data_IF_373423986114
#
_entry.id   IF_373423986114
#
_cell.length_a   1.000
_cell.length_b   1.000
_cell.length_c   1.000
_cell.angle_alpha   90.00
_cell.angle_beta   90.00
_cell.angle_gamma   90.00
#
_symmetry.space_group_name_H-M   'P 1'
#
loop_
_entity.id
_entity.type
_entity.pdbx_description
1 polymer ?
#
# COMPACT_ATOMS: atom_id res chain seq x y z
N UNK A 1 -10.43 -19.50 -14.49
CA UNK A 1 -9.17 -19.15 -13.59
C UNK A 1 -9.07 -20.18 -12.59
N UNK A 2 -7.92 -21.27 -12.44
CA UNK A 2 -7.94 -21.97 -11.54
C UNK A 2 -7.11 -21.80 -10.28
N UNK A 3 -7.54 -22.03 -9.07
CA UNK A 3 -7.06 -21.69 -7.73
C UNK A 3 -6.79 -22.49 -7.01
N UNK A 4 -5.37 -22.66 -6.42
CA UNK A 4 -4.44 -23.54 -5.83
C UNK A 4 -4.79 -23.57 -4.25
N UNK A 5 -5.02 -24.16 -3.53
CA UNK A 5 -5.14 -23.98 -2.53
C UNK A 5 -3.86 -24.67 -1.13
N UNK A 6 -2.96 -24.12 -0.98
CA UNK A 6 -2.03 -24.30 -0.38
C UNK A 6 -1.90 -24.43 0.93
N UNK A 7 -2.83 -23.66 1.62
CA UNK A 7 -2.90 -23.83 2.94
C UNK A 7 -3.53 -25.17 4.17
N UNK A 8 -4.20 -25.89 3.40
CA UNK A 8 -4.93 -26.67 4.06
C UNK A 8 -5.40 -28.14 4.26
N UNK A 9 -4.21 -28.84 3.30
CA UNK A 9 -4.24 -30.57 3.49
C UNK A 9 -3.16 -31.24 3.91
N UNK A 10 -3.44 -32.27 4.51
CA UNK A 10 -2.29 -33.13 5.11
C UNK A 10 -0.95 -33.49 3.97
N UNK A 11 -1.11 -33.13 2.72
CA UNK A 11 -0.01 -33.49 2.21
C UNK A 11 0.37 -32.26 1.54
N UNK A 12 0.31 -31.40 2.22
CA UNK A 12 0.92 -30.10 1.61
C UNK A 12 1.97 -29.27 3.26
N UNK A 13 2.31 -30.28 3.93
CA UNK A 13 3.58 -29.84 5.20
C UNK A 13 4.02 -28.79 4.99
N UNK A 14 4.73 -29.23 3.88
CA UNK A 14 6.17 -28.44 3.17
C UNK A 14 5.84 -26.78 3.30
N UNK A 15 4.51 -26.30 2.92
CA UNK A 15 3.87 -24.89 2.16
C UNK A 15 3.52 -24.02 3.37
N UNK A 16 3.40 -24.70 4.38
CA UNK A 16 3.39 -24.06 5.80
C UNK A 16 4.14 -24.31 6.92
N UNK A 17 5.95 -24.61 6.15
CA UNK A 17 6.78 -24.34 7.10
C UNK A 17 7.56 -22.84 6.99
N UNK A 18 7.74 -22.94 8.55
CA UNK A 18 8.82 -21.08 8.63
C UNK A 18 10.04 -22.22 9.25
N UNK A 19 11.12 -21.49 8.67
CA UNK A 19 12.31 -21.53 8.54
C UNK A 19 12.61 -21.23 10.34
N UNK A 20 14.36 -20.98 10.50
CA UNK A 20 14.76 -20.54 11.40
C UNK A 20 14.95 -18.36 11.13
N UNK A 21 14.39 -17.97 11.98
CA UNK A 21 14.25 -16.35 11.64
C UNK A 21 15.50 -16.19 11.72
N UNK A 22 16.05 -15.28 10.41
CA UNK A 22 17.17 -14.49 10.73
C UNK A 22 17.35 -13.22 9.73
N UNK A 23 17.67 -12.64 9.62
CA UNK A 23 17.46 -11.03 9.38
C UNK A 23 18.04 -10.87 7.53
N UNK A 24 18.91 -11.75 6.84
CA UNK A 24 19.45 -12.36 5.43
C UNK A 24 18.70 -13.17 5.32
N UNK A 25 18.06 -13.85 5.45
CA UNK A 25 17.29 -14.93 5.10
C UNK A 25 16.28 -15.97 5.65
N UNK A 26 15.22 -15.85 5.84
CA UNK A 26 14.21 -16.78 6.51
C UNK A 26 13.27 -17.60 5.42
N UNK A 27 13.66 -19.25 5.16
CA UNK A 27 12.89 -19.76 4.71
C UNK A 27 11.42 -19.83 4.80
N UNK A 28 10.36 -19.41 3.84
CA UNK A 28 8.76 -20.04 4.56
C UNK A 28 7.91 -20.45 2.99
N UNK A 29 7.06 -21.40 3.54
CA UNK A 29 6.31 -22.17 2.24
C UNK A 29 5.07 -21.17 1.96
N UNK A 30 4.82 -20.89 1.03
CA UNK A 30 3.96 -20.12 0.01
C UNK A 30 2.53 -20.49 1.10
N UNK A 31 1.90 -21.24 1.83
CA UNK A 31 0.64 -21.22 2.58
C UNK A 31 0.92 -20.97 3.78
N UNK A 32 1.96 -20.50 4.14
CA UNK A 32 2.19 -19.17 6.01
C UNK A 32 1.50 -18.04 5.48
N UNK A 33 0.32 -18.03 6.79
CA UNK A 33 -0.33 -16.65 6.69
C UNK A 33 0.91 -15.49 7.18
N UNK A 34 0.89 -14.66 6.83
CA UNK A 34 2.00 -13.33 7.27
C UNK A 34 1.50 -13.32 8.78
N UNK A 35 0.29 -13.42 9.07
CA UNK A 35 -0.14 -13.08 10.58
C UNK A 35 0.92 -14.25 11.62
N UNK A 36 1.21 -15.45 10.92
CA UNK A 36 1.70 -16.43 11.48
C UNK A 36 2.84 -16.44 12.06
N UNK A 37 3.65 -15.96 10.50
CA UNK A 37 4.93 -15.42 10.25
C UNK A 37 5.40 -14.22 10.89
N UNK A 38 4.46 -13.21 11.23
CA UNK A 38 4.99 -12.03 11.69
C UNK A 38 4.95 -12.35 13.00
N UNK A 39 4.39 -13.47 13.50
CA UNK A 39 4.52 -13.15 15.57
C UNK A 39 5.78 -14.35 15.16
N UNK A 40 6.21 -14.87 14.84
CA UNK A 40 7.10 -15.78 14.98
C UNK A 40 8.65 -14.91 14.63
N UNK A 41 8.72 -13.92 13.73
CA UNK A 41 9.45 -12.87 13.01
C UNK A 41 9.90 -11.90 14.06
N UNK A 42 8.56 -11.62 15.01
CA UNK A 42 9.00 -10.71 16.38
C UNK A 42 9.45 -10.91 17.68
N UNK A 43 9.11 -12.53 17.58
CA UNK A 43 9.94 -12.94 18.85
C UNK A 43 11.68 -12.72 18.62
N UNK A 44 12.14 -12.44 17.29
CA UNK A 44 13.56 -12.28 17.14
C UNK A 44 13.49 -10.71 16.91
N UNK A 45 12.82 -10.07 17.23
CA UNK A 45 12.86 -8.13 16.93
C UNK A 45 13.00 -7.98 15.28
N UNK A 46 12.24 -8.85 14.81
CA UNK A 46 12.35 -9.00 13.14
C UNK A 46 11.13 -9.09 12.37
N UNK A 47 10.86 -8.17 11.29
CA UNK A 47 9.94 -7.63 10.76
C UNK A 47 10.10 -7.96 8.86
N UNK A 48 8.93 -8.49 8.20
CA UNK A 48 9.19 -8.47 6.77
C UNK A 48 7.80 -7.03 6.70
N UNK A 49 8.22 -6.30 5.96
CA UNK A 49 7.24 -4.51 6.16
C UNK A 49 7.07 -4.32 5.35
N UNK A 50 6.55 -5.74 3.91
CA UNK A 50 5.92 -5.25 2.95
C UNK A 50 4.48 -5.60 2.68
N UNK A 51 3.80 -5.85 3.87
CA UNK A 51 2.44 -6.23 4.49
C UNK A 51 1.08 -5.59 3.96
N UNK A 52 0.04 -5.89 4.08
CA UNK A 52 -1.19 -5.29 3.19
C UNK A 52 -1.70 -5.48 4.50
N UNK A 53 -3.19 -4.39 4.39
CA UNK A 53 -3.94 -4.06 5.29
C UNK A 53 -4.82 -4.89 5.57
N UNK A 54 -4.76 -5.87 4.53
CA UNK A 54 -5.40 -7.40 4.83
C UNK A 54 -4.23 -8.64 5.69
N UNK A 55 -3.31 -7.75 6.16
CA UNK A 55 -2.18 -9.12 6.46
C UNK A 55 -2.52 -10.18 7.12
N UNK A 56 -3.64 -10.13 8.01
CA UNK A 56 -4.22 -11.21 8.78
C UNK A 56 -5.09 -12.11 8.04
N UNK A 57 -5.03 -12.31 6.52
CA UNK A 57 -5.68 -13.07 5.70
C UNK A 57 -4.64 -13.45 4.92
N UNK A 58 -3.83 -12.84 4.76
CA UNK A 58 -2.88 -12.75 3.53
C UNK A 58 -2.06 -14.32 4.10
N UNK A 59 -1.80 -14.45 3.08
CA UNK A 59 -0.91 -15.88 3.04
C UNK A 59 0.64 -15.52 1.72
N UNK A 60 1.77 -15.70 2.45
CA UNK A 60 2.69 -15.72 1.70
C UNK A 60 3.20 -15.90 0.43
N UNK A 61 2.45 -16.84 -0.55
CA UNK A 61 2.42 -17.19 -1.39
C UNK A 61 1.32 -16.14 -2.41
N UNK A 62 0.57 -15.50 -2.14
CA UNK A 62 -0.20 -14.74 -2.36
C UNK A 62 -0.05 -13.34 -2.38
N UNK A 63 1.31 -13.21 -1.15
CA UNK A 63 1.74 -11.74 -1.46
C UNK A 63 3.21 -11.60 -2.21
N UNK A 64 3.62 -12.84 -2.43
CA UNK A 64 4.31 -12.79 -3.36
C UNK A 64 3.50 -12.37 -4.91
N UNK A 65 2.91 -13.46 -5.27
CA UNK A 65 2.21 -13.12 -6.31
C UNK A 65 1.49 -11.91 -6.52
N UNK A 66 0.77 -11.33 -5.44
CA UNK A 66 0.55 -10.13 -5.67
C UNK A 66 1.81 -8.89 -6.07
N UNK A 67 3.13 -9.19 -5.89
CA UNK A 67 3.78 -8.11 -5.34
C UNK A 67 3.32 -7.22 -4.32
N UNK A 68 3.03 -7.82 -3.11
CA UNK A 68 2.20 -7.07 -2.11
C UNK A 68 3.44 -5.31 -1.20
N UNK A 69 2.70 -4.73 -1.17
CA UNK A 69 3.06 -3.37 -0.46
C UNK A 69 2.02 -3.31 0.30
N UNK A 70 1.78 -1.79 1.21
CA UNK A 70 1.33 -1.33 2.12
C UNK A 70 1.56 0.11 2.88
N UNK A 71 1.40 0.57 3.88
CA UNK A 71 1.72 1.85 4.54
C UNK A 71 3.51 2.15 4.70
N UNK A 72 3.99 0.68 4.49
CA UNK A 72 5.47 1.34 5.36
C UNK A 72 5.78 0.96 3.80
N UNK A 73 5.39 0.74 2.72
CA UNK A 73 6.56 0.49 1.21
C UNK A 73 6.86 1.95 0.71
N UNK A 74 6.68 2.91 1.36
CA UNK A 74 7.20 4.06 1.17
C UNK A 74 8.71 4.24 1.49
N UNK A 75 9.41 3.36 2.93
CA UNK A 75 10.39 3.36 3.41
C UNK A 75 10.90 2.51 2.62
N UNK A 76 10.23 0.94 2.84
CA UNK A 76 10.77 -0.44 2.43
C UNK A 76 10.63 -1.28 0.74
N UNK A 77 9.67 -0.03 0.23
CA UNK A 77 9.43 -1.23 -1.31
C UNK A 77 8.40 -2.04 -1.20
N UNK A 78 8.09 -2.74 -2.29
CA UNK A 78 7.23 -3.96 -2.02
C UNK A 78 8.00 -5.40 -2.04
N UNK A 79 7.58 -6.19 -1.93
CA UNK A 79 7.75 -7.63 -1.68
C UNK A 79 8.64 -8.40 -2.49
N UNK A 80 8.94 -7.29 -3.69
CA UNK A 80 10.14 -7.85 -4.89
C UNK A 80 11.68 -7.29 -3.65
N UNK A 81 11.56 -6.57 -2.86
CA UNK A 81 12.98 -5.84 -2.45
C UNK A 81 13.52 -6.91 -1.15
N UNK A 82 12.34 -8.08 -0.99
CA UNK A 82 12.69 -8.98 -0.05
C UNK A 82 12.86 -10.47 -0.36
N UNK A 83 12.48 -10.49 -1.17
CA UNK A 83 13.10 -11.90 -2.13
C UNK A 83 14.39 -11.97 -2.18
N UNK A 84 15.49 -12.88 -1.12
CA UNK A 84 16.19 -13.33 -1.59
C UNK A 84 16.40 -14.66 -2.73
N UNK A 85 15.95 -15.36 -2.50
CA UNK A 85 15.87 -16.64 -3.65
C UNK A 85 14.52 -17.49 -3.49
N UNK A 86 13.77 -18.32 -4.14
CA UNK A 86 12.79 -18.78 -4.12
C UNK A 86 13.20 -19.74 -5.01
N UNK A 87 11.51 -21.13 -5.08
CA UNK A 87 11.84 -22.21 -5.83
C UNK A 87 10.11 -22.61 -6.55
N UNK A 88 10.24 -22.59 -7.63
CA UNK A 88 9.00 -22.90 -8.34
C UNK A 88 9.30 -24.01 -9.66
N UNK A 89 7.87 -24.28 -9.33
CA UNK A 89 7.55 -24.93 -10.63
C UNK A 89 6.71 -24.43 -11.31
N UNK A 90 7.55 -24.82 -12.86
CA UNK A 90 6.98 -24.20 -14.36
C UNK A 90 6.19 -24.56 -14.85
N UNK A 91 6.00 -24.45 -16.16
CA UNK A 91 4.86 -25.07 -17.11
C UNK A 91 5.43 -26.42 -17.45
N UNK A 92 6.93 -27.04 -17.72
CA UNK A 92 7.37 -28.29 -17.59
C UNK A 92 7.45 -29.11 -16.49
N UNK A 93 6.57 -28.86 -15.63
CA UNK A 93 6.50 -29.72 -14.05
C UNK A 93 7.33 -29.68 -13.24
N UNK A 94 8.76 -29.17 -13.58
CA UNK A 94 10.30 -29.51 -13.20
C UNK A 94 10.25 -27.78 -11.69
N UNK A 95 10.87 -28.35 -10.69
CA UNK A 95 10.84 -27.51 -9.49
C UNK A 95 12.23 -26.78 -10.03
N UNK A 96 12.54 -25.06 -9.81
CA UNK A 96 13.54 -24.87 -10.56
C UNK A 96 13.67 -23.77 -8.94
N UNK A 97 15.23 -23.69 -8.63
CA UNK A 97 16.05 -22.83 -7.60
C UNK A 97 16.29 -21.13 -8.30
N UNK A 98 15.75 -20.36 -7.89
CA UNK A 98 15.92 -18.75 -8.80
C UNK A 98 16.41 -18.02 -7.63
N UNK A 99 17.82 -17.61 -8.13
CA UNK A 99 18.46 -16.96 -7.36
C UNK A 99 18.97 -15.57 -8.11
N UNK A 100 19.26 -14.53 -7.88
CA UNK A 100 19.61 -13.34 -8.08
C UNK A 100 21.33 -13.67 -8.64
N UNK A 101 20.80 -12.79 -10.06
CA UNK A 101 22.42 -13.36 -10.68
C UNK A 101 22.66 -14.16 -11.55
N UNK A 102 21.68 -15.40 -11.02
CA UNK A 102 21.76 -16.95 -11.94
C UNK A 102 21.54 -16.98 -13.26
N UNK A 103 21.46 -17.49 -14.33
CA UNK A 103 21.51 -18.15 -15.04
C UNK A 103 21.84 -19.35 -15.72
N UNK A 104 21.23 -20.18 -15.05
CA UNK A 104 21.32 -21.30 -14.76
C UNK A 104 20.34 -22.60 -15.22
N UNK A 105 19.04 -21.99 -16.25
CA UNK A 105 17.92 -22.81 -16.95
C UNK A 105 17.73 -22.17 -18.03
N UNK A 106 16.70 -22.91 -18.47
CA UNK A 106 16.21 -22.47 -19.84
C UNK A 106 15.51 -21.12 -20.03
N UNK A 107 15.06 -21.15 -18.75
CA UNK A 107 13.81 -20.16 -18.58
C UNK A 107 14.26 -18.90 -18.49
N UNK A 108 15.53 -19.03 -17.46
CA UNK A 108 16.10 -17.32 -16.96
C UNK A 108 16.70 -16.99 -18.55
N UNK A 109 17.22 -18.24 -18.91
CA UNK A 109 18.28 -17.35 -20.36
C UNK A 109 17.11 -16.77 -21.25
N UNK A 110 16.29 -17.27 -21.80
CA UNK A 110 14.88 -16.99 -22.37
C UNK A 110 14.78 -15.74 -22.00
N UNK A 111 14.31 -15.64 -20.91
CA UNK A 111 13.62 -14.19 -20.10
C UNK A 111 14.66 -13.00 -20.55
N UNK A 112 16.26 -13.13 -20.17
CA UNK A 112 17.89 -12.34 -19.92
C UNK A 112 17.67 -11.87 -21.56
N UNK A 113 17.52 -13.34 -22.65
CA UNK A 113 17.75 -13.04 -24.04
C UNK A 113 16.59 -11.74 -24.37
N UNK A 114 15.38 -12.19 -24.11
CA UNK A 114 13.92 -10.75 -24.12
C UNK A 114 13.71 -9.80 -23.69
N UNK A 115 14.75 -9.85 -22.72
CA UNK A 115 14.68 -8.19 -22.15
C UNK A 115 15.87 -7.68 -22.48
N UNK A 116 17.00 -8.55 -23.06
CA UNK A 116 17.83 -8.00 -24.04
C UNK A 116 17.97 -7.06 -25.39
N UNK A 117 17.05 -7.61 -26.24
CA UNK A 117 16.23 -7.48 -27.37
C UNK A 117 15.66 -6.39 -27.36
N UNK A 118 14.75 -6.06 -26.12
CA UNK A 118 14.08 -5.32 -26.08
C UNK A 118 14.33 -4.03 -24.98
N UNK A 119 15.02 -4.50 -24.65
CA UNK A 119 15.48 -2.80 -23.56
C UNK A 119 15.50 -1.83 -23.61
N UNK A 120 15.25 -1.08 -24.63
CA UNK A 120 14.95 0.24 -24.69
C UNK A 120 13.83 0.66 -24.63
N UNK A 121 12.87 -0.33 -25.36
CA UNK A 121 11.26 -0.31 -25.35
C UNK A 121 10.68 -0.63 -23.53
N UNK A 122 11.41 -1.18 -23.08
CA UNK A 122 10.87 -1.19 -21.88
C UNK A 122 11.72 -0.74 -21.13
N UNK A 123 12.62 0.07 -20.99
CA UNK A 123 13.32 1.42 -20.70
C UNK A 123 12.02 2.64 -20.73
N UNK A 124 11.76 3.02 -21.87
CA UNK A 124 11.35 4.12 -22.46
C UNK A 124 9.50 3.71 -22.05
N UNK A 125 9.02 2.32 -21.76
CA UNK A 125 7.66 1.74 -20.97
C UNK A 125 7.70 2.27 -19.77
N UNK A 126 8.85 2.57 -18.78
CA UNK A 126 8.22 2.36 -17.48
C UNK A 126 7.68 3.76 -16.68
N UNK A 127 6.60 3.47 -16.05
CA UNK A 127 5.89 4.16 -15.43
C UNK A 127 6.71 5.35 -14.68
N UNK A 128 6.38 6.57 -14.69
CA UNK A 128 6.97 7.52 -13.84
C UNK A 128 6.03 7.96 -12.45
N UNK A 129 6.23 6.76 -11.92
CA UNK A 129 5.38 6.79 -10.37
C UNK A 129 6.08 5.89 -9.68
N UNK A 130 6.00 6.20 -8.31
CA UNK A 130 6.86 4.81 -6.68
C UNK A 130 6.08 3.46 -6.86
N UNK A 131 5.15 3.37 -7.51
CA UNK A 131 4.23 2.54 -7.32
C UNK A 131 3.87 2.19 -8.84
N UNK A 132 3.93 0.50 -9.27
CA UNK A 132 2.95 -0.02 -10.33
C UNK A 132 3.21 -1.56 -10.29
N UNK A 133 1.87 -1.65 -10.53
CA UNK A 133 1.56 -3.24 -10.71
C UNK A 133 0.99 -4.06 -11.46
N UNK A 134 0.97 -2.81 -12.86
CA UNK A 134 0.55 -3.21 -13.94
C UNK A 134 1.31 -4.08 -14.60
N UNK A 135 0.20 -5.28 -14.90
CA UNK A 135 1.32 -6.66 -15.58
C UNK A 135 2.50 -7.18 -15.18
N UNK A 136 3.45 -7.64 -15.86
CA UNK A 136 4.43 -7.36 -15.41
C UNK A 136 5.63 -6.96 -15.11
N UNK A 137 6.53 -7.06 -14.10
CA UNK A 137 7.07 -5.67 -13.92
C UNK A 137 8.58 -5.61 -13.95
N UNK A 138 8.88 -5.57 -15.88
CA UNK A 138 9.89 -5.77 -16.21
C UNK A 138 11.18 -5.23 -16.04
N UNK A 139 11.09 -3.93 -15.22
CA UNK A 139 11.72 -3.18 -15.16
C UNK A 139 13.12 -3.05 -14.37
N UNK A 140 12.65 -4.39 -12.82
CA UNK A 140 14.03 -4.44 -12.38
C UNK A 140 14.48 -5.92 -12.95
N UNK A 141 14.27 -6.46 -13.17
CA UNK A 141 14.55 -7.94 -14.02
C UNK A 141 15.77 -8.09 -14.32
N UNK A 142 16.11 -7.27 -14.99
CA UNK A 142 17.29 -6.57 -15.41
C UNK A 142 18.03 -5.10 -16.05
N UNK A 143 19.41 -4.78 -14.68
CA UNK A 143 19.67 -3.42 -15.03
C UNK A 143 20.56 -3.50 -15.87
N UNK A 144 21.33 -4.30 -16.57
CA UNK A 144 22.53 -3.68 -17.22
C UNK A 144 23.68 -4.99 -17.35
N UNK A 145 23.78 -5.07 -16.02
CA UNK A 145 24.34 -5.54 -14.94
C UNK A 145 24.05 -7.27 -14.10
N UNK A 146 23.21 -6.63 -13.86
CA UNK A 146 22.86 -8.18 -12.95
C UNK A 146 21.38 -8.67 -13.42
N UNK A 147 21.12 -10.06 -13.38
CA UNK A 147 19.90 -10.52 -13.96
C UNK A 147 18.70 -11.03 -12.78
N UNK A 148 17.95 -10.58 -12.19
CA UNK A 148 16.73 -11.66 -11.17
C UNK A 148 15.75 -11.98 -11.73
N UNK A 149 15.35 -12.93 -11.89
CA UNK A 149 14.08 -13.64 -12.29
C UNK A 149 13.07 -13.59 -11.34
N UNK A 150 13.76 -13.48 -9.92
CA UNK A 150 12.75 -13.19 -9.13
C UNK A 150 11.58 -11.66 -9.13
N UNK A 151 12.36 -10.94 -9.76
CA UNK A 151 11.57 -9.53 -10.05
C UNK A 151 10.49 -9.84 -10.98
N UNK A 152 10.34 -10.63 -11.95
CA UNK A 152 9.66 -11.11 -12.60
C UNK A 152 8.49 -11.87 -12.09
N UNK A 153 8.39 -13.18 -10.96
CA UNK A 153 7.89 -13.91 -10.51
C UNK A 153 6.98 -13.39 -10.16
N UNK A 154 7.30 -12.61 -8.71
CA UNK A 154 7.10 -11.58 -7.98
C UNK A 154 5.86 -10.72 -8.43
N UNK A 155 4.59 -10.99 -8.44
CA UNK A 155 3.90 -9.83 -9.10
C UNK A 155 2.86 -10.82 -10.19
N UNK A 156 3.64 -12.14 -10.45
CA UNK A 156 3.26 -13.10 -11.92
C UNK A 156 1.63 -13.62 -11.39
N UNK A 157 1.15 -13.35 -10.48
CA UNK A 157 -0.52 -13.54 -10.15
C UNK A 157 -0.62 -15.29 -10.05
N UNK A 158 0.37 -16.07 -10.39
CA UNK A 158 0.80 -17.79 -10.87
C UNK A 158 0.18 -18.03 -12.28
N UNK A 159 0.41 -17.05 -13.04
CA UNK A 159 0.93 -16.96 -14.40
C UNK A 159 2.15 -17.63 -15.23
N UNK A 160 3.01 -17.17 -14.38
CA UNK A 160 4.55 -18.25 -14.67
C UNK A 160 4.92 -19.07 -13.83
N UNK A 161 4.62 -19.82 -12.89
CA UNK A 161 4.56 -20.62 -12.19
C UNK A 161 3.77 -20.61 -10.65
N UNK A 162 4.36 -21.83 -9.88
CA UNK A 162 3.89 -22.14 -8.49
C UNK A 162 5.31 -22.15 -8.03
N UNK A 163 4.97 -20.84 -7.11
CA UNK A 163 5.93 -21.15 -6.20
C UNK A 163 5.63 -22.04 -4.60
N UNK A 164 7.24 -23.22 -4.34
CA UNK A 164 7.05 -23.80 -3.19
C UNK A 164 7.98 -23.52 -2.23
N UNK A 165 8.30 -22.71 -2.25
CA UNK A 165 9.54 -21.86 -1.48
C UNK A 165 9.72 -20.58 -1.86
N UNK A 166 10.42 -19.86 -0.81
CA UNK A 166 10.84 -18.59 -0.59
C UNK A 166 11.55 -18.28 0.66
N UNK A 167 12.60 -17.44 0.31
CA UNK A 167 14.09 -17.02 1.48
C UNK A 167 13.72 -15.57 1.34
N UNK A 168 13.12 -15.00 2.62
CA UNK A 168 12.64 -13.89 2.61
C UNK A 168 13.42 -13.36 3.71
N UNK A 169 14.12 -11.84 2.95
CA UNK A 169 14.86 -11.31 4.05
C UNK A 169 13.78 -10.30 4.78
N UNK A 170 14.74 -9.82 6.19
CA UNK A 170 13.90 -9.29 7.58
C UNK A 170 14.40 -8.33 7.74
N UNK A 171 13.63 -6.75 8.39
CA UNK A 171 14.70 -5.92 8.77
C UNK A 171 14.24 -5.84 10.39
N UNK A 172 15.09 -4.92 11.08
CA UNK A 172 14.68 -4.63 12.37
C UNK A 172 13.33 -4.36 12.64
N UNK A 173 12.94 -4.37 14.03
CA UNK A 173 11.37 -3.70 14.08
C UNK A 173 12.53 -2.25 14.90
N UNK A 174 11.54 -1.20 14.29
CA UNK A 174 11.89 0.08 15.23
C UNK A 174 11.13 -0.08 15.98
N UNK A 175 11.52 0.53 17.62
CA UNK A 175 10.48 0.29 18.67
C UNK A 175 9.94 1.90 19.36
N UNK A 176 10.48 2.80 18.86
CA UNK A 176 10.73 4.29 18.53
C UNK A 176 9.65 5.34 17.79
N UNK A 177 8.41 5.91 18.13
CA UNK A 177 7.58 5.99 16.89
C UNK A 177 7.25 7.48 17.66
N UNK A 178 6.37 8.57 16.73
CA UNK A 178 6.05 9.52 17.15
C UNK A 178 5.26 9.86 15.51
N UNK A 179 4.26 10.31 15.67
CA UNK A 179 3.51 10.80 14.63
C UNK A 179 2.64 12.50 14.18
N UNK A 180 3.15 13.03 13.06
CA UNK A 180 2.82 13.88 12.57
C UNK A 180 1.97 14.01 12.25
N UNK A 181 0.75 15.06 12.56
CA UNK A 181 -0.92 14.82 11.83
C UNK A 181 -0.44 16.11 11.28
N UNK A 182 -1.25 16.55 10.14
CA UNK A 182 -1.15 17.52 8.90
C UNK A 182 -2.86 17.70 8.89
N UNK A 183 -2.96 18.95 8.69
CA UNK A 183 -4.34 19.81 8.42
C UNK A 183 -4.67 20.32 7.34
N UNK A 184 -5.04 20.14 6.59
CA UNK A 184 -5.01 21.22 4.87
C UNK A 184 -6.23 21.19 4.63
N UNK A 185 -6.45 22.48 4.38
CA UNK A 185 -7.30 23.71 3.82
C UNK A 185 -8.15 23.28 2.31
N UNK A 186 -7.05 22.82 1.77
CA UNK A 186 -6.55 22.40 0.15
C UNK A 186 -5.98 21.63 -0.25
N UNK A 187 -6.42 20.56 -1.38
CA UNK A 187 -5.40 19.36 -1.85
C UNK A 187 -3.94 20.46 -2.05
N UNK A 188 -4.54 21.42 -2.85
CA UNK A 188 -3.07 22.28 -3.48
C UNK A 188 -1.96 22.20 -2.69
N UNK A 189 -1.99 21.71 -1.11
CA UNK A 189 -0.97 22.16 -0.24
C UNK A 189 0.40 20.88 -0.17
N UNK A 190 -0.71 20.05 -0.85
CA UNK A 190 -0.43 18.67 -0.17
C UNK A 190 0.92 18.19 -1.07
N UNK A 191 1.29 18.40 -2.26
CA UNK A 191 2.68 18.30 -2.74
C UNK A 191 4.07 18.93 -2.59
N UNK A 192 3.61 20.35 -2.32
CA UNK A 192 4.76 21.26 -1.10
C UNK A 192 4.95 20.02 0.00
N UNK A 193 4.03 20.13 0.74
CA UNK A 193 4.32 19.28 1.99
C UNK A 193 4.87 17.91 1.42
N UNK A 194 4.58 17.22 0.83
CA UNK A 194 4.80 15.82 0.96
C UNK A 194 6.37 15.80 -0.10
N UNK A 195 6.57 17.35 -0.97
CA UNK A 195 8.42 17.28 -1.28
C UNK A 195 9.28 17.19 0.09
N UNK A 196 8.63 18.34 0.63
CA UNK A 196 9.44 18.88 1.72
C UNK A 196 9.89 17.68 3.04
N UNK A 197 8.59 16.70 3.35
CA UNK A 197 8.68 15.61 4.31
C UNK A 197 9.94 14.16 3.44
N UNK A 198 9.70 13.90 2.70
CA UNK A 198 10.18 12.88 1.40
C UNK A 198 11.76 12.67 1.61
N UNK A 199 12.25 13.49 2.20
CA UNK A 199 14.05 13.76 2.25
C UNK A 199 14.15 12.99 3.26
N UNK A 200 13.70 13.02 4.20
CA UNK A 200 13.85 12.86 5.70
C UNK A 200 13.61 11.22 5.47
N UNK A 201 12.73 10.68 4.56
CA UNK A 201 12.52 9.50 4.63
C UNK A 201 11.55 8.83 5.41
N UNK A 202 10.20 9.00 5.94
CA UNK A 202 9.42 8.91 6.90
C UNK A 202 9.26 7.49 6.86
N UNK A 203 8.66 6.93 7.74
CA UNK A 203 8.07 5.28 7.60
C UNK A 203 6.88 5.42 6.97
N UNK A 204 6.18 6.31 6.70
CA UNK A 204 4.79 5.91 6.24
C UNK A 204 4.39 7.65 6.06
N UNK A 205 3.66 7.60 4.96
CA UNK A 205 2.93 8.86 4.52
C UNK A 205 1.59 8.76 3.93
N UNK A 206 0.55 9.12 5.46
CA UNK A 206 -0.83 8.31 5.14
C UNK A 206 -2.01 9.58 4.69
N UNK A 207 -2.97 9.04 3.95
CA UNK A 207 -3.84 10.27 4.25
C UNK A 207 -5.20 9.95 4.20
N UNK A 208 -6.17 10.35 4.22
CA UNK A 208 -7.50 10.80 4.39
C UNK A 208 -8.34 12.18 4.23
N UNK A 209 -9.76 12.15 3.22
CA UNK A 209 -10.07 13.16 2.84
C UNK A 209 -11.31 13.76 4.12
N UNK A 210 -12.02 14.44 3.72
CA UNK A 210 -13.13 15.22 4.68
C UNK A 210 -14.35 14.05 4.42
N UNK A 211 -14.84 13.12 3.61
CA UNK A 211 -15.49 12.77 3.57
C UNK A 211 -15.49 11.52 4.79
N UNK A 212 -14.20 10.56 4.53
CA UNK A 212 -13.59 9.87 6.09
C UNK A 212 -13.93 10.69 7.19
N UNK A 213 -13.22 11.92 7.25
CA UNK A 213 -13.66 12.43 8.55
C UNK A 213 -14.86 12.11 9.16
N UNK A 214 -15.74 12.64 7.92
CA UNK A 214 -17.41 12.98 8.69
C UNK A 214 -18.01 11.28 8.69
N UNK A 215 -17.66 10.31 7.90
CA UNK A 215 -17.63 9.02 8.31
C UNK A 215 -17.20 8.57 9.84
N UNK A 216 -16.32 8.38 10.02
CA UNK A 216 -15.61 8.28 11.17
C UNK A 216 -15.74 9.14 12.14
N UNK A 217 -16.52 10.63 12.32
CA UNK A 217 -17.34 11.21 13.34
C UNK A 217 -19.21 10.75 13.39
N UNK A 218 -19.38 10.38 12.02
CA UNK A 218 -20.87 9.56 12.22
C UNK A 218 -20.67 7.95 12.63
N UNK A 219 -20.23 7.53 12.89
CA UNK A 219 -19.64 6.07 13.58
C UNK A 219 -18.78 5.88 14.66
N UNK A 220 -18.29 7.15 15.10
CA UNK A 220 -17.60 7.18 16.47
C UNK A 220 -17.69 6.34 17.59
N UNK A 221 -18.74 5.29 17.85
CA UNK A 221 -19.22 4.58 18.82
C UNK A 221 -18.47 3.26 18.38
N UNK A 222 -18.73 2.67 17.29
CA UNK A 222 -18.31 1.33 16.60
C UNK A 222 -16.45 1.76 16.74
N UNK A 223 -16.04 3.00 15.98
CA UNK A 223 -14.64 3.17 15.90
C UNK A 223 -13.83 2.92 17.59
N UNK A 224 -14.45 4.32 18.28
CA UNK A 224 -14.29 3.88 19.54
C UNK A 224 -14.01 2.09 20.34
N UNK A 225 -15.21 1.49 19.90
CA UNK A 225 -15.09 -0.07 20.63
C UNK A 225 -13.48 -0.64 19.78
N UNK A 226 -13.15 -0.53 18.46
CA UNK A 226 -12.56 -1.14 17.85
C UNK A 226 -11.10 -0.54 18.28
N UNK A 227 -11.03 0.84 18.84
CA UNK A 227 -9.81 1.62 19.26
C UNK A 227 -9.44 1.06 20.92
N UNK A 228 -9.96 -0.29 20.95
CA UNK A 228 -10.42 -0.63 22.60
C UNK A 228 -10.29 0.23 23.91
N UNK A 229 -11.11 1.30 23.07
CA UNK A 229 -11.19 2.91 24.63
C UNK A 229 -12.61 2.80 24.48
N UNK A 230 -12.91 3.68 25.71
CA UNK A 230 -14.57 4.05 26.42
C UNK A 230 -14.40 5.32 25.37
N UNK A 231 -15.82 5.27 25.22
CA UNK A 231 -16.51 6.58 23.78
C UNK A 231 -16.15 7.97 24.21
N UNK A 232 -16.14 7.53 25.59
CA UNK A 232 -16.33 9.08 26.28
C UNK A 232 -14.53 9.29 26.07
N UNK A 233 -13.57 8.74 26.74
CA UNK A 233 -12.23 8.85 26.92
C UNK A 233 -11.75 9.06 25.14
N UNK A 234 -12.42 8.52 24.30
CA UNK A 234 -12.32 8.65 22.59
C UNK A 234 -12.52 9.52 22.55
N UNK A 235 -13.60 10.24 22.06
CA UNK A 235 -14.18 11.68 22.37
C UNK A 235 -13.60 12.57 22.59
N UNK A 236 -13.22 12.63 24.02
CA UNK A 236 -12.09 13.57 24.19
C UNK A 236 -10.91 13.76 23.56
N UNK A 237 -10.34 12.68 23.29
CA UNK A 237 -8.98 12.58 22.21
C UNK A 237 -9.19 13.27 21.51
N UNK A 238 -10.35 14.05 20.54
CA UNK A 238 -10.52 14.80 19.47
C UNK A 238 -10.60 16.47 19.97
N UNK A 239 -10.49 16.33 20.77
CA UNK A 239 -10.24 18.02 21.43
C UNK A 239 -9.57 18.94 20.95
N UNK A 240 -8.22 18.48 20.88
CA UNK A 240 -7.17 19.08 19.97
C UNK A 240 -7.80 19.51 18.42
N UNK A 241 -8.13 18.54 18.02
CA UNK A 241 -8.98 18.58 16.74
C UNK A 241 -9.71 19.16 16.27
N UNK A 242 -10.64 19.89 17.38
CA UNK A 242 -11.63 20.31 17.26
C UNK A 242 -11.23 21.87 16.94
N UNK A 243 -10.36 21.92 18.01
CA UNK A 243 -9.74 23.53 17.82
C UNK A 243 -9.14 24.34 16.67
N UNK A 244 -8.23 22.95 16.29
CA UNK A 244 -7.92 22.65 14.89
C UNK A 244 -8.83 23.27 13.90
N UNK A 245 -10.03 22.73 13.91
CA UNK A 245 -11.14 22.84 13.10
C UNK A 245 -11.98 24.22 13.13
N UNK A 246 -11.93 24.72 14.19
CA UNK A 246 -12.18 26.13 14.41
C UNK A 246 -10.99 27.45 14.00
N UNK A 247 -10.02 26.90 13.77
CA UNK A 247 -9.25 27.30 13.13
C UNK A 247 -8.87 27.70 11.26
N UNK A 248 -9.55 26.86 10.95
CA UNK A 248 -9.55 26.15 9.74
C UNK A 248 -10.69 26.87 9.23
N UNK A 249 -11.83 27.14 9.89
CA UNK A 249 -13.03 27.17 9.53
C UNK A 249 -14.01 26.32 9.36
N UNK A 250 -13.56 25.23 9.41
CA UNK A 250 -14.37 23.47 9.60
C UNK A 250 -13.83 22.41 9.88
N UNK A 251 -14.13 21.24 9.22
CA UNK A 251 -13.49 20.37 9.11
C UNK A 251 -12.22 20.60 7.70
N UNK A 252 -10.73 19.76 8.20
CA UNK A 252 -9.73 20.18 7.21
C UNK A 252 -10.70 19.81 5.76
N UNK A 253 -10.16 19.33 4.37
CA UNK A 253 -10.25 18.56 2.81
C UNK A 253 -9.68 17.65 3.13
N UNK A 254 -8.31 17.64 3.95
CA UNK A 254 -7.12 16.54 4.22
C UNK A 254 -6.49 16.58 4.93
N UNK A 255 -6.12 15.22 5.92
CA UNK A 255 -5.51 14.58 6.87
C UNK A 255 -4.50 13.99 6.36
N UNK A 256 -2.99 14.48 6.58
CA UNK A 256 -2.10 13.54 6.27
C UNK A 256 -1.66 13.14 7.47
N UNK A 257 -1.10 11.76 7.65
CA UNK A 257 -0.67 11.15 9.04
C UNK A 257 0.95 11.26 8.40
N UNK A 258 2.46 11.54 9.05
CA UNK A 258 3.35 10.99 8.91
C UNK A 258 4.10 10.10 10.01
N UNK A 259 4.44 9.11 9.81
CA UNK A 259 5.07 8.26 10.99
C UNK A 259 6.49 8.60 10.91
N UNK A 260 7.16 8.27 11.71
CA UNK A 260 8.78 8.73 11.86
C UNK A 260 8.80 7.19 13.11
N UNK A 261 9.83 6.65 12.39
CA UNK A 261 10.15 5.75 13.60
C UNK A 261 11.57 5.29 13.49
N UNK A 262 12.34 5.10 14.75
CA UNK A 262 13.93 5.07 14.83
C UNK A 262 13.85 4.02 15.42
N UNK A 263 15.24 3.66 15.61
CA UNK A 263 15.74 2.91 16.56
C UNK A 263 16.02 3.39 18.25
N UNK A 264 15.83 5.17 18.52
CA UNK A 264 15.95 5.33 19.82
C UNK A 264 15.14 6.71 19.91
N UNK A 265 14.38 6.79 20.63
CA UNK A 265 13.34 8.15 21.29
C UNK A 265 14.09 9.28 20.40
N UNK A 266 15.44 9.68 21.05
CA UNK A 266 16.19 10.85 20.85
C UNK A 266 15.87 10.81 19.10
N UNK A 267 16.42 9.81 18.18
CA UNK A 267 16.63 10.15 16.53
C UNK A 267 15.32 10.15 15.91
N UNK A 268 14.14 9.67 16.65
CA UNK A 268 12.54 10.24 16.24
C UNK A 268 12.81 11.68 16.91
N UNK A 269 12.87 12.25 18.02
CA UNK A 269 12.34 13.49 18.72
C UNK A 269 13.66 14.86 16.84
N UNK A 270 15.05 13.84 17.01
CA UNK A 270 15.65 14.78 15.85
C UNK A 270 14.82 14.44 14.59
N UNK A 271 14.26 13.74 13.78
CA UNK A 271 13.84 13.66 12.74
C UNK A 271 12.14 14.75 12.11
N UNK A 272 11.39 14.06 13.58
CA UNK A 272 10.61 15.05 13.73
C UNK A 272 10.58 16.57 13.72
N UNK A 273 11.75 16.94 14.81
CA UNK A 273 11.94 18.34 14.53
C UNK A 273 12.34 18.57 13.37
N UNK A 274 13.43 18.42 12.24
CA UNK A 274 14.12 18.05 10.65
C UNK A 274 12.39 18.80 10.32
N UNK A 275 11.57 17.39 10.16
CA UNK A 275 10.33 17.47 9.38
C UNK A 275 9.45 18.83 9.80
N UNK A 276 9.08 19.01 10.82
CA UNK A 276 8.06 19.94 11.66
C UNK A 276 9.08 21.69 11.19
N UNK A 277 10.40 21.69 10.70
CA UNK A 277 11.27 22.96 10.44
C UNK A 277 10.93 23.01 8.65
N UNK A 278 11.16 21.70 7.94
CA UNK A 278 10.95 21.66 7.09
C UNK A 278 9.76 22.08 6.25
N UNK A 279 8.70 21.65 6.98
CA UNK A 279 7.12 22.18 6.46
C UNK A 279 6.83 23.46 6.86
N UNK A 280 7.43 24.42 7.79
CA UNK A 280 7.30 25.29 8.97
C UNK A 280 7.15 26.64 7.73
N UNK A 281 8.00 26.86 6.57
CA UNK A 281 7.83 27.52 5.80
C UNK A 281 6.42 27.74 4.84
N UNK A 282 5.76 26.42 4.85
CA UNK A 282 4.71 26.38 4.28
C UNK A 282 3.11 27.10 5.06
N UNK A 283 3.49 27.16 6.20
CA UNK A 283 2.48 28.11 6.96
C UNK A 283 1.19 26.64 7.47
N UNK A 284 1.08 25.49 7.08
CA UNK A 284 0.41 24.58 7.48
C UNK A 284 0.15 24.31 8.68
N UNK A 285 -1.26 23.80 9.43
CA UNK A 285 -1.03 23.42 10.45
C UNK A 285 -0.89 22.46 10.85
N UNK A 286 -0.45 22.00 11.61
CA UNK A 286 0.17 20.14 11.87
C UNK A 286 0.56 20.20 13.63
N UNK A 287 0.40 18.58 14.31
CA UNK A 287 -0.01 18.63 15.53
C UNK A 287 1.40 17.36 15.17
N UNK A 288 2.54 17.42 16.43
CA UNK A 288 2.83 16.08 16.65
C UNK A 288 2.12 15.17 18.15
N UNK A 289 2.04 13.94 17.85
CA UNK A 289 1.32 13.08 18.66
C UNK A 289 2.37 12.29 19.29
N UNK A 290 2.64 11.73 20.26
CA UNK A 290 3.52 11.32 20.88
C UNK A 290 2.77 9.97 21.86
N UNK A 291 1.75 9.74 22.15
CA UNK A 291 1.26 9.13 22.94
C UNK A 291 0.38 8.07 21.98
N UNK A 292 1.07 7.02 21.76
CA UNK A 292 0.23 5.72 21.30
C UNK A 292 -1.62 5.57 21.46
N UNK A 293 -2.20 6.05 22.30
CA UNK A 293 -3.44 6.11 22.38
C UNK A 293 -4.43 7.12 21.86
N UNK A 294 -3.16 8.06 21.74
CA UNK A 294 -4.06 9.17 20.92
C UNK A 294 -3.76 9.10 19.26
N UNK A 295 -2.52 8.23 18.94
CA UNK A 295 -2.15 7.76 17.67
C UNK A 295 -3.42 6.81 17.07
N UNK A 296 -3.45 6.05 17.90
CA UNK A 296 -4.53 4.83 17.72
C UNK A 296 -5.82 5.61 16.63
N UNK A 297 -6.14 7.19 16.87
CA UNK A 297 -7.26 7.46 16.35
C UNK A 297 -7.62 7.86 15.00
N UNK A 298 -6.36 7.78 14.77
CA UNK A 298 -5.93 8.35 13.64
C UNK A 298 -6.07 7.49 12.19
N UNK A 299 -5.16 6.16 12.64
CA UNK A 299 -5.15 5.21 12.38
C UNK A 299 -5.73 4.08 12.48
N UNK A 300 -7.21 3.88 13.20
CA UNK A 300 -8.18 3.29 13.29
C UNK A 300 -9.55 4.26 12.23
N UNK A 301 -9.25 5.39 12.24
CA UNK A 301 -10.37 6.42 11.16
C UNK A 301 -9.20 6.00 9.76
N UNK A 302 -8.50 6.10 9.18
CA UNK A 302 -7.83 5.57 7.94
C UNK A 302 -7.92 4.19 7.56
N UNK A 303 -7.65 3.46 8.77
CA UNK A 303 -7.88 2.10 7.94
C UNK A 303 -9.45 1.47 8.13
N UNK A 304 -10.18 1.73 9.42
CA UNK A 304 -11.74 1.50 9.30
C UNK A 304 -12.90 1.94 8.70
N UNK A 305 -12.22 3.34 7.99
CA UNK A 305 -13.28 4.04 7.35
C UNK A 305 -14.11 3.26 6.35
N UNK A 306 -13.05 2.80 5.12
CA UNK A 306 -13.63 1.74 4.18
C UNK A 306 -14.34 0.32 4.64
N UNK A 307 -14.50 -0.62 5.75
CA UNK A 307 -14.95 -1.19 6.45
C UNK A 307 -16.54 -0.91 7.39
N UNK A 308 -16.12 0.49 8.05
CA UNK A 308 -17.55 1.03 8.49
C UNK A 308 -18.71 1.30 7.12
N UNK A 309 -17.94 2.03 6.47
CA UNK A 309 -18.84 2.09 4.99
C UNK A 309 -19.96 0.75 4.43
N UNK A 310 -18.76 -0.24 4.14
CA UNK A 310 -18.99 -1.10 3.93
C UNK A 310 -20.55 -1.95 4.65
N UNK A 311 -20.20 -1.96 6.09
CA UNK A 311 -21.07 -2.27 6.54
C UNK A 311 -22.69 -1.93 6.68
N UNK A 312 -22.17 -0.34 6.82
CA UNK A 312 -23.56 0.51 7.17
C UNK A 312 -24.24 1.16 5.86
N UNK A 313 -23.89 0.87 4.58
CA UNK A 313 -24.18 1.36 2.91
C UNK A 313 -25.24 -0.35 2.95
N UNK A 314 -26.96 -0.13 2.93
CA UNK A 314 -27.66 -0.98 2.69
C UNK A 314 -27.35 -0.81 1.10
N UNK A 315 -27.97 -1.97 0.73
CA UNK A 315 -28.09 -1.81 -1.10
C UNK A 315 -27.22 -1.23 -2.23
N UNK A 316 -26.36 -1.01 -1.33
CA UNK A 316 -25.07 -0.53 -2.62
C UNK A 316 -23.82 -1.20 -1.73
N UNK A 317 -22.33 -1.72 -2.74
CA UNK A 317 -21.41 -2.64 -2.34
C UNK A 317 -20.70 -1.55 -2.73
N UNK A 318 -19.03 -1.45 -2.18
CA UNK A 318 -17.82 -0.83 -2.35
C UNK A 318 -17.46 -1.63 -4.19
N UNK A 319 -17.39 -0.99 -4.96
CA UNK A 319 -16.83 -1.72 -6.56
C UNK A 319 -15.16 -1.36 -6.70
N UNK A 320 -14.35 -1.99 -6.47
CA UNK A 320 -12.93 -1.46 -6.47
C UNK A 320 -12.62 -1.40 -8.19
N UNK A 321 -13.23 -0.15 -9.14
CA UNK A 321 -13.06 -0.30 -10.59
C UNK A 321 -12.16 0.75 -10.87
N UNK A 322 -12.17 1.75 -9.96
CA UNK A 322 -10.82 2.95 -10.05
C UNK A 322 -10.03 3.01 -8.97
N UNK A 323 -9.69 1.80 -8.40
CA UNK A 323 -9.38 2.51 -6.65
C UNK A 323 -7.87 2.27 -6.44
N UNK A 324 -7.57 1.98 -7.24
CA UNK A 324 -5.67 2.14 -7.16
C UNK A 324 -4.91 2.41 -8.68
N UNK A 325 -5.07 3.85 -8.44
CA UNK A 325 -4.39 4.66 -9.17
C UNK A 325 -3.24 5.32 -8.60
N UNK A 326 -2.10 5.36 -9.17
CA UNK A 326 -0.90 5.85 -8.91
C UNK A 326 -0.41 6.76 -10.07
N UNK A 327 0.00 8.09 -9.23
CA UNK A 327 0.38 9.38 -10.11
C UNK A 327 1.57 10.16 -9.64
N UNK A 328 2.26 10.92 -10.37
CA UNK A 328 3.35 11.78 -9.40
C UNK A 328 2.85 12.55 -8.54
N UNK A 329 3.24 12.76 -7.09
CA UNK A 329 2.72 13.05 -5.83
C UNK A 329 2.40 15.14 -6.39
N UNK A 330 3.27 15.49 -7.61
CA UNK A 330 3.48 16.73 -7.68
C UNK A 330 1.99 16.90 -8.73
N UNK A 331 1.57 15.90 -9.03
CA UNK A 331 0.39 16.14 -10.16
C UNK A 331 -1.01 15.98 -9.69
N UNK A 332 -1.09 15.68 -8.32
CA UNK A 332 -2.19 15.31 -7.32
C UNK A 332 -2.96 16.68 -7.65
N UNK A 333 -2.63 17.45 -6.59
CA UNK A 333 -3.92 18.57 -7.23
C UNK A 333 -4.12 19.11 -8.54
N UNK A 334 -3.84 18.84 -9.64
CA UNK A 334 -4.50 19.00 -10.84
C UNK A 334 -5.47 17.54 -11.36
N UNK A 335 -4.65 16.68 -11.30
CA UNK A 335 -5.65 15.38 -11.22
C UNK A 335 -6.63 15.26 -10.25
N UNK A 336 -7.17 15.34 -9.42
CA UNK A 336 -7.93 15.18 -8.47
C UNK A 336 -9.02 15.96 -8.84
N UNK A 337 -9.11 17.15 -8.76
CA UNK A 337 -10.83 17.71 -9.07
C UNK A 337 -11.13 16.90 -10.18
N UNK A 338 -10.28 16.84 -11.22
CA UNK A 338 -10.78 16.30 -12.68
C UNK A 338 -11.30 15.26 -12.44
N UNK A 339 -10.53 13.76 -11.91
CA UNK A 339 -10.99 13.06 -11.22
C UNK A 339 -12.30 12.30 -11.03
N UNK A 340 -12.75 13.38 -10.18
CA UNK A 340 -14.19 13.73 -9.03
C UNK A 340 -14.83 13.97 -10.06
N UNK A 341 -14.78 14.91 -11.00
CA UNK A 341 -15.67 15.36 -12.02
C UNK A 341 -16.03 14.57 -12.67
N UNK A 342 -15.18 13.41 -13.50
CA UNK A 342 -15.57 12.38 -13.61
C UNK A 342 -16.48 11.32 -12.92
N UNK A 343 -16.04 11.42 -12.10
CA UNK A 343 -16.97 10.44 -10.86
C UNK A 343 -18.34 10.81 -10.66
N UNK A 344 -18.42 12.25 -10.33
CA UNK A 344 -19.64 13.08 -10.22
C UNK A 344 -20.49 13.48 -11.73
N UNK A 345 -19.99 12.85 -12.48
CA UNK A 345 -21.06 12.95 -13.83
C UNK A 345 -21.45 11.60 -13.96
N UNK A 346 -21.12 10.46 -13.63
CA UNK A 346 -21.38 8.85 -13.06
C UNK A 346 -22.58 8.99 -11.85
N UNK A 347 -22.79 10.11 -11.24
CA UNK A 347 -23.25 9.76 -9.94
C UNK A 347 -22.68 9.14 -8.68
N UNK A 348 -21.47 9.03 -8.97
CA UNK A 348 -20.88 8.40 -7.77
C UNK A 348 -20.35 9.28 -6.88
N UNK A 349 -19.99 8.79 -5.50
CA UNK A 349 -19.97 9.35 -4.39
C UNK A 349 -18.81 8.57 -3.87
N UNK A 350 -17.46 9.27 -3.89
CA UNK A 350 -16.23 8.55 -3.31
C UNK A 350 -16.07 9.35 -1.87
N UNK A 351 -15.22 8.26 -1.00
CA UNK A 351 -13.65 8.56 -0.31
C UNK A 351 -12.63 8.37 -0.51
N UNK A 352 -11.67 9.39 -0.56
CA UNK A 352 -10.34 9.07 -1.18
C UNK A 352 -9.45 9.34 0.04
N UNK A 353 -8.87 8.17 0.40
CA UNK A 353 -7.67 7.76 0.73
C UNK A 353 -6.47 6.99 0.61
N UNK A 354 -5.30 6.99 0.86
CA UNK A 354 -3.76 6.64 -0.16
C UNK A 354 -3.13 6.56 0.85
N UNK A 355 -1.81 6.12 -0.06
CA UNK A 355 -0.48 6.63 0.70
C UNK A 355 -0.18 7.83 -0.29
N UNK A 356 -0.23 9.17 0.12
CA UNK A 356 0.28 10.24 -0.18
C UNK A 356 1.89 10.67 -0.69
N UNK A 357 2.53 9.65 -0.06
CA UNK A 357 4.06 9.68 -0.25
C UNK A 357 4.54 9.18 -1.51
N UNK A 358 3.12 8.24 -1.97
CA UNK A 358 3.68 7.46 -3.44
C UNK A 358 2.78 8.11 -4.47
N UNK A 359 1.90 8.78 -3.98
CA UNK A 359 0.81 9.37 -5.06
C UNK A 359 -0.19 8.20 -5.15
N UNK A 360 -0.54 7.36 -4.60
CA UNK A 360 -0.94 5.91 -4.53
C UNK A 360 -2.62 6.54 -3.60
N UNK A 361 -3.70 6.57 -4.70
CA UNK A 361 -5.00 6.43 -3.83
C UNK A 361 -5.70 5.55 -4.04
N UNK A 362 -6.72 5.64 -2.92
CA UNK A 362 -7.72 4.54 -3.06
C UNK A 362 -8.89 5.05 -3.25
N UNK A 363 -9.59 5.00 -4.36
CA UNK A 363 -11.20 5.56 -4.71
C UNK A 363 -11.98 4.41 -4.84
N UNK A 364 -12.70 4.25 -3.37
CA UNK A 364 -13.94 3.02 -3.79
C UNK A 364 -15.11 3.91 -4.22
N UNK A 365 -15.97 3.82 -5.26
CA UNK A 365 -17.36 3.95 -5.48
C UNK A 365 -18.08 3.14 -4.79
N UNK A 366 -19.54 3.44 -4.24
CA UNK A 366 -20.88 2.85 -3.72
C UNK A 366 -21.13 2.54 -4.96
N UNK A 367 -21.94 0.95 -5.58
CA UNK A 367 -22.76 0.98 -6.37
C UNK A 367 -23.46 -0.47 -6.00
N UNK A 368 -24.76 0.06 -6.94
CA UNK A 368 -25.89 -1.31 -6.67
C UNK A 368 -25.80 -2.04 -8.12
N UNK A 369 -24.43 -3.01 -7.95
CA UNK A 369 -24.65 -4.17 -9.36
C UNK A 369 -25.97 -4.60 -9.57
N UNK A 370 -26.81 -4.81 -8.66
CA UNK A 370 -28.09 -5.42 -9.13
C UNK A 370 -28.78 -4.79 -9.78
N UNK A 371 -28.55 -3.42 -9.94
CA UNK A 371 -29.53 -2.45 -11.29
C UNK A 371 -28.37 -2.43 -12.27
N UNK A 372 -29.10 -2.49 -13.76
CA UNK A 372 -28.37 -2.28 -14.64
C UNK A 372 -27.62 -1.39 -15.39
N UNK A 373 -28.69 0.17 -14.88
CA UNK A 373 -28.34 0.84 -15.22
C UNK A 373 -27.03 1.36 -14.20
N UNK A 374 -26.78 1.10 -13.40
CA UNK A 374 -25.31 1.06 -12.33
C UNK A 374 -24.09 0.34 -13.23
N UNK A 375 -24.18 -1.13 -13.50
CA UNK A 375 -23.43 -1.95 -14.04
C UNK A 375 -23.21 -0.81 -15.30
N UNK A 376 -23.95 -0.14 -16.25
CA UNK A 376 -23.35 0.55 -17.47
C UNK A 376 -22.71 1.30 -17.17
N UNK A 377 -22.60 1.90 -16.22
CA UNK A 377 -21.69 3.27 -15.89
C UNK A 377 -20.17 2.43 -15.66
N UNK A 378 -19.90 1.30 -15.31
CA UNK A 378 -18.60 0.81 -14.67
C UNK A 378 -17.62 0.83 -15.90
N UNK A 379 -17.85 0.53 -17.72
CA UNK A 379 -16.89 1.02 -18.16
C UNK A 379 -16.45 2.09 -18.85
N UNK A 380 -17.63 3.16 -19.00
CA UNK A 380 -17.58 4.29 -19.62
C UNK A 380 -16.46 4.93 -18.67
N UNK A 381 -16.80 4.92 -17.31
CA UNK A 381 -16.73 5.53 -16.10
C UNK A 381 -15.11 5.22 -16.24
N UNK A 382 -14.53 3.82 -16.08
CA UNK A 382 -13.31 3.55 -15.91
C UNK A 382 -12.31 3.66 -17.29
N UNK A 383 -13.06 3.97 -18.36
CA UNK A 383 -12.37 4.37 -19.65
C UNK A 383 -11.56 5.48 -19.82
N UNK A 384 -13.17 6.97 -18.97
CA UNK A 384 -12.63 7.97 -18.89
C UNK A 384 -11.68 8.45 -17.79
N UNK A 385 -11.72 7.43 -16.44
CA UNK A 385 -10.74 7.75 -15.71
C UNK A 385 -9.24 7.48 -15.91
N UNK A 386 -9.41 6.08 -16.61
CA UNK A 386 -7.83 5.44 -16.82
C UNK A 386 -7.35 6.36 -17.73
N UNK A 387 -8.14 6.78 -19.20
CA UNK A 387 -7.77 8.04 -20.05
C UNK A 387 -7.05 9.09 -18.69
N UNK A 388 -7.50 9.69 -17.49
CA UNK A 388 -6.77 10.79 -16.98
C UNK A 388 -5.59 10.00 -16.37
N UNK A 389 -5.84 9.17 -15.81
CA UNK A 389 -4.41 8.60 -15.05
C UNK A 389 -3.43 8.15 -16.09
N UNK A 390 -3.61 7.95 -17.70
CA UNK A 390 -2.50 7.93 -18.35
C UNK A 390 -2.12 9.39 -18.98
N UNK A 391 -3.38 10.13 -18.78
CA UNK A 391 -2.73 11.85 -19.47
C UNK A 391 -1.65 12.09 -18.39
N UNK A 392 -1.82 11.99 -17.20
CA UNK A 392 -1.05 12.33 -16.35
C UNK A 392 0.15 10.92 -16.01
N UNK A 393 0.75 10.50 -16.63
CA UNK A 393 1.34 9.24 -16.59
C UNK A 393 1.92 8.71 -15.44
N UNK A 394 0.36 8.25 -15.17
CA UNK A 394 0.54 7.94 -14.17
C UNK A 394 0.11 5.94 -14.60
N UNK A 395 -0.18 5.39 -13.42
CA UNK A 395 -0.40 3.85 -13.68
C UNK A 395 -1.98 3.82 -13.13
N UNK A 396 -2.32 2.71 -13.56
CA UNK A 396 -3.79 2.08 -13.39
C UNK A 396 -3.92 0.82 -12.08
N UNK A 397 -2.85 0.84 -11.62
CA UNK A 397 -2.67 -0.17 -10.51
C UNK A 397 -1.38 -0.22 -10.15
N UNK A 398 -1.64 0.22 -8.35
CA UNK A 398 -0.16 0.96 -7.88
C UNK A 398 0.03 -0.27 -7.02
N UNK A 399 -0.78 -1.33 -6.52
CA UNK A 399 -0.51 -2.53 -5.36
C UNK A 399 -1.49 -3.30 -5.46
N UNK A 400 -1.97 -3.59 -6.03
CA UNK A 400 -3.52 -3.67 -5.75
C UNK A 400 -3.31 -5.64 -7.05
N UNK A 401 -2.18 -5.05 -8.21
CA UNK A 401 -2.18 -5.62 -9.66
C UNK A 401 -3.38 -5.90 -10.82
N UNK A 402 -3.55 -6.83 -11.42
CA UNK A 402 -4.61 -6.89 -12.29
C UNK A 402 -5.89 -7.98 -11.58
N UNK A 403 -5.86 -7.95 -10.18
CA UNK A 403 -6.91 -9.04 -10.39
C UNK A 403 -8.03 -8.60 -8.88
#
# INVERSE_FOLDING_TARGET
KLIIELDGGHHVKNFNKIGEVREEGTIVGPGVFYRDFELKTLEKGLILPCYTASKNLAAIGGMVGNNCGGEMSLRYGKMEEFIVESKWIFADGKEYAIKRGAVDNEYSQKVLDLLKRHEALIKAAKPKVSKNSAGYYLWNVWDGETFDLNKLLVGSQGTLGIMTEATLSLVPVKTHHDLITIFFKSWDELPATVNAILPYKPESLETFDRETIKLGLRFLPEIAKKAHSGLLAFATNFIPEAVIGLRLGGLPELVVLVEVAESSEKEVKAKVAQIVEAIKPLGIIHRTVEKDSEEEKFWVMRRESFNLLRQHVHGKRTVPVVDDFCIPPEKVPEFLPKARAILEKYGIKVNIAGHAGNGNFHIIPLMDLREESERAKLIPMAQEFYALVAEYKGTTTGEHNDG
#
